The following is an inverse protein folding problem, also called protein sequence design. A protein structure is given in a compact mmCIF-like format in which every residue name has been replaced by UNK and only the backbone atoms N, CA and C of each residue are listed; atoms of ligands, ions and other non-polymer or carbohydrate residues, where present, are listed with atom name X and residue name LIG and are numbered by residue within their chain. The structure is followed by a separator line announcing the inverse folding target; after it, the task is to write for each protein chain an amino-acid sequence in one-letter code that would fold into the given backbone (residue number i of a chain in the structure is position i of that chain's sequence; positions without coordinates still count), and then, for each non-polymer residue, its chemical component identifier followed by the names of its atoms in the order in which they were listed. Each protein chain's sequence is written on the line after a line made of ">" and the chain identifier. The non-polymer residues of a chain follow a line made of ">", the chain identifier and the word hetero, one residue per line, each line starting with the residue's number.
data_IF_654693765362
#
_entry.id   IF_654693765362
#
_cell.length_a   1.000
_cell.length_b   1.000
_cell.length_c   1.000
_cell.angle_alpha   90.00
_cell.angle_beta   90.00
_cell.angle_gamma   90.00
#
_symmetry.space_group_name_H-M   'P 1'
#
loop_
_entity.id
_entity.type
_entity.pdbx_description
1 polymer ?
#
# COMPACT_ATOMS: atom_id res chain seq x y z
N UNK A 1 9.62 -0.14 37.80
CA UNK A 1 9.48 -1.73 37.58
C UNK A 1 7.72 -2.23 36.81
N UNK A 2 7.90 -2.29 35.65
CA UNK A 2 6.77 -3.37 35.05
C UNK A 2 5.43 -2.64 34.89
N UNK A 3 5.15 -1.82 33.90
CA UNK A 3 3.31 -1.94 33.49
C UNK A 3 3.44 -1.89 31.86
N UNK A 4 4.04 -2.48 30.88
CA UNK A 4 3.56 -2.50 29.54
C UNK A 4 3.62 -3.50 29.13
N UNK A 5 3.77 -4.75 29.32
CA UNK A 5 4.38 -5.95 28.51
C UNK A 5 3.02 -6.86 28.31
N UNK A 6 1.84 -6.34 28.86
CA UNK A 6 0.64 -7.43 28.85
C UNK A 6 0.08 -7.02 27.08
N UNK A 7 0.06 -6.18 26.72
CA UNK A 7 -1.17 -6.05 25.17
C UNK A 7 -0.95 -6.74 24.53
N UNK A 8 0.38 -6.49 23.90
CA UNK A 8 1.30 -6.96 22.50
C UNK A 8 0.96 -8.62 22.75
N UNK A 9 1.02 -9.09 24.01
CA UNK A 9 1.42 -11.04 23.99
C UNK A 9 -0.26 -11.19 23.21
N UNK A 10 -1.28 -10.73 23.72
CA UNK A 10 -2.87 -11.33 23.62
C UNK A 10 -3.35 -10.71 21.76
N UNK A 11 -2.69 -9.56 21.72
CA UNK A 11 -2.81 -9.49 20.56
C UNK A 11 -1.92 -10.11 19.13
N UNK A 12 -0.87 -10.41 19.63
CA UNK A 12 0.14 -11.33 18.54
C UNK A 12 -0.48 -12.68 18.83
N UNK A 13 -1.08 -13.31 19.56
CA UNK A 13 -1.41 -14.62 19.89
C UNK A 13 -2.84 -14.76 18.60
N UNK A 14 -4.18 -13.76 18.70
CA UNK A 14 -4.95 -13.65 17.90
C UNK A 14 -4.47 -13.55 16.09
N UNK A 15 -3.47 -12.88 16.02
CA UNK A 15 -3.20 -12.76 14.71
C UNK A 15 -2.74 -14.16 14.21
N UNK A 16 -2.00 -14.50 15.58
CA UNK A 16 -1.00 -15.96 14.66
C UNK A 16 -2.50 -17.50 14.84
N UNK A 17 -3.37 -17.12 15.14
CA UNK A 17 -4.32 -18.51 15.21
C UNK A 17 -5.27 -18.22 14.07
N UNK A 18 -5.11 -17.18 13.13
CA UNK A 18 -6.62 -16.98 12.29
C UNK A 18 -6.51 -17.56 11.05
N UNK A 19 -5.09 -17.90 10.55
CA UNK A 19 -4.92 -18.24 9.60
C UNK A 19 -5.11 -17.90 8.41
N UNK A 20 -5.12 -16.21 8.07
CA UNK A 20 -5.44 -15.39 7.16
C UNK A 20 -4.02 -15.09 6.76
N UNK A 21 -3.47 -15.57 6.93
CA UNK A 21 -2.15 -14.71 6.01
C UNK A 21 -0.70 -15.95 6.30
N UNK A 22 -0.99 -16.79 5.16
CA UNK A 22 0.38 -17.10 4.32
C UNK A 22 1.43 -16.20 4.86
N UNK A 23 2.86 -16.55 5.45
CA UNK A 23 3.39 -15.26 6.14
C UNK A 23 4.10 -14.96 4.49
N UNK A 24 3.83 -13.60 4.14
CA UNK A 24 4.27 -13.27 3.62
C UNK A 24 5.83 -13.31 3.16
N UNK A 25 6.42 -13.44 2.14
CA UNK A 25 8.04 -13.44 1.58
C UNK A 25 8.60 -12.57 2.57
N UNK A 26 9.74 -12.75 3.17
CA UNK A 26 10.40 -11.56 3.92
C UNK A 26 10.64 -10.19 3.51
N UNK A 27 10.65 -10.18 1.48
CA UNK A 27 10.96 -9.04 1.42
C UNK A 27 8.99 -8.45 0.78
N UNK A 28 8.28 -9.36 1.03
CA UNK A 28 7.12 -8.45 1.21
C UNK A 28 6.59 -7.26 1.98
N UNK A 29 7.34 -8.31 3.56
CA UNK A 29 6.92 -7.34 4.63
C UNK A 29 7.79 -6.29 4.42
N UNK A 30 9.21 -6.25 4.12
CA UNK A 30 10.14 -5.08 4.26
C UNK A 30 9.63 -3.81 3.18
N UNK A 31 8.81 -4.72 1.67
CA UNK A 31 8.52 -3.57 1.41
C UNK A 31 7.12 -2.75 1.76
N UNK A 32 6.18 -3.56 2.91
CA UNK A 32 5.04 -2.96 3.57
C UNK A 32 5.74 -1.96 4.32
N UNK A 33 6.43 -2.16 5.00
CA UNK A 33 7.51 -1.63 6.31
C UNK A 33 7.69 -0.41 5.89
N UNK A 34 8.46 -0.38 4.48
CA UNK A 34 9.16 0.72 4.16
C UNK A 34 7.97 1.25 3.68
N UNK A 35 7.08 1.32 2.86
CA UNK A 35 6.01 1.80 2.63
C UNK A 35 5.13 2.82 3.88
N UNK A 36 5.13 1.63 4.95
CA UNK A 36 4.47 2.36 6.37
C UNK A 36 5.58 3.79 6.66
N UNK A 37 6.82 3.34 6.91
CA UNK A 37 7.83 4.87 7.07
C UNK A 37 8.02 5.92 6.59
N UNK A 38 7.84 5.88 4.87
CA UNK A 38 8.00 6.95 4.31
C UNK A 38 6.73 7.58 3.85
N UNK A 39 5.45 7.41 4.28
CA UNK A 39 4.58 7.97 3.60
C UNK A 39 2.99 8.01 4.22
N UNK A 40 3.18 7.28 6.01
CA UNK A 40 2.10 6.51 6.61
C UNK A 40 1.23 6.25 5.46
N UNK A 41 0.11 5.75 6.22
CA UNK A 41 -0.93 4.58 5.66
C UNK A 41 -1.74 5.51 4.32
N UNK A 42 -1.18 5.73 3.21
CA UNK A 42 -1.44 6.67 2.06
C UNK A 42 -2.62 5.90 1.24
N UNK A 43 -3.03 6.76 0.31
CA UNK A 43 -3.76 6.01 -0.56
C UNK A 43 -3.18 5.12 -1.67
N UNK A 44 -2.10 5.69 -2.15
CA UNK A 44 -1.41 4.81 -2.78
C UNK A 44 -0.95 3.24 -2.74
N UNK A 45 -0.91 3.18 -1.06
CA UNK A 45 0.05 1.64 -0.13
C UNK A 45 -1.52 1.52 -0.29
N UNK A 46 -2.55 1.52 -0.44
CA UNK A 46 -3.97 1.00 -0.50
C UNK A 46 -4.45 0.42 -2.08
N UNK A 47 -3.89 1.39 -2.86
CA UNK A 47 -3.74 0.75 -4.26
C UNK A 47 -2.62 -0.70 -4.66
N UNK A 48 -1.54 -0.20 -4.07
CA UNK A 48 -0.69 -1.17 -3.99
C UNK A 48 -0.93 -2.41 -3.61
N UNK A 49 -1.62 -2.35 -2.54
CA UNK A 49 -1.97 -4.05 -1.67
C UNK A 49 -2.90 -4.45 -2.83
N UNK A 50 -3.95 -3.62 -2.72
CA UNK A 50 -5.11 -4.58 -3.94
C UNK A 50 -4.70 -4.69 -5.00
N UNK A 51 -3.80 -4.18 -5.91
CA UNK A 51 -3.45 -4.42 -7.55
C UNK A 51 -2.00 -5.81 -7.23
N UNK A 52 -1.83 -5.91 -5.88
CA UNK A 52 -0.96 -7.37 -5.18
C UNK A 52 -1.92 -8.50 -5.06
N UNK A 53 -3.14 -7.76 -4.64
CA UNK A 53 -4.43 -8.96 -4.52
C UNK A 53 -5.31 -9.09 -5.61
N UNK A 54 -5.63 -8.10 -6.37
CA UNK A 54 -6.42 -8.34 -7.84
C UNK A 54 -6.34 -7.24 -8.53
N UNK A 55 -4.75 -8.04 -9.73
CA UNK A 55 -4.55 -7.14 -10.05
C UNK A 55 -5.18 -6.69 -11.50
N UNK A 56 -6.07 -7.75 -12.23
CA UNK A 56 -6.97 -7.91 -13.18
C UNK A 56 -8.18 -7.55 -13.35
N UNK A 57 -8.41 -7.38 -11.73
CA UNK A 57 -9.75 -6.64 -11.21
C UNK A 57 -10.44 -5.57 -11.75
N UNK A 58 -11.46 -4.67 -12.37
CA UNK A 58 -11.45 -3.68 -12.86
C UNK A 58 -11.49 -2.78 -11.41
N UNK A 59 -10.79 -1.57 -11.11
CA UNK A 59 -10.54 -0.92 -10.81
C UNK A 59 -10.91 0.29 -10.18
N UNK A 60 -11.84 1.22 -11.95
CA UNK A 60 -12.14 2.31 -12.46
C UNK A 60 -12.98 2.37 -13.82
N UNK A 61 -13.95 2.24 -13.77
CA UNK A 61 -14.94 2.60 -14.90
C UNK A 61 -14.69 3.97 -16.00
N UNK A 62 -14.86 4.88 -17.09
CA UNK A 62 -15.23 5.61 -17.42
C UNK A 62 -15.70 5.80 -18.48
N UNK A 63 -15.95 6.73 -19.52
CA UNK A 63 -16.00 7.05 -20.57
C UNK A 63 -15.13 5.78 -21.84
N UNK A 64 -13.77 6.62 -21.76
CA UNK A 64 -12.79 6.04 -22.22
C UNK A 64 -12.48 4.09 -21.76
N UNK A 65 -12.82 3.53 -20.95
CA UNK A 65 -13.04 2.48 -20.59
C UNK A 65 -13.12 1.85 -19.71
N UNK A 66 -12.89 0.57 -18.50
CA UNK A 66 -12.02 -0.30 -17.76
C UNK A 66 -10.49 -0.22 -17.73
N UNK A 67 -10.21 0.46 -16.11
CA UNK A 67 -8.94 0.21 -16.12
C UNK A 67 -8.88 -0.73 -14.81
N UNK A 68 -7.66 -1.84 -14.74
CA UNK A 68 -8.07 -2.82 -13.64
C UNK A 68 -6.89 -2.50 -12.71
N UNK A 69 -6.88 -3.17 -11.88
CA UNK A 69 -5.98 -2.18 -10.18
C UNK A 69 -4.61 -2.05 -10.78
N UNK A 70 -4.20 -3.28 -11.83
CA UNK A 70 -2.39 -3.33 -12.23
C UNK A 70 -2.45 -1.97 -13.04
N UNK A 71 -2.97 -1.83 -14.22
CA UNK A 71 -3.07 -0.46 -15.42
C UNK A 71 -2.92 0.83 -14.16
N UNK A 72 -3.95 0.54 -13.73
CA UNK A 72 -4.12 2.09 -12.40
C UNK A 72 -2.91 2.09 -11.60
N UNK A 73 -2.34 1.63 -11.12
CA UNK A 73 -0.99 1.02 -10.53
C UNK A 73 -0.31 1.68 -11.60
N UNK A 74 0.14 1.20 -12.60
CA UNK A 74 1.38 1.43 -13.91
C UNK A 74 1.00 2.79 -13.51
N UNK A 75 -0.15 3.22 -14.12
CA UNK A 75 -0.18 4.94 -14.99
C UNK A 75 -0.24 5.85 -13.37
N UNK A 76 -0.30 5.53 -12.22
CA UNK A 76 0.04 6.51 -11.16
C UNK A 76 1.51 6.39 -11.40
N UNK A 77 2.24 5.25 -10.67
CA UNK A 77 3.43 5.37 -10.88
C UNK A 77 4.39 5.98 -12.05
N UNK A 78 4.04 5.79 -13.02
CA UNK A 78 4.37 6.40 -14.00
C UNK A 78 4.08 8.26 -13.96
N UNK A 79 3.14 8.69 -14.11
CA UNK A 79 2.39 10.06 -13.14
C UNK A 79 3.46 10.38 -12.22
N UNK A 80 3.67 9.58 -11.11
CA UNK A 80 4.47 10.13 -9.85
C UNK A 80 6.13 10.37 -10.47
N UNK A 81 6.90 9.29 -11.36
CA UNK A 81 8.23 9.66 -11.80
C UNK A 81 7.89 10.79 -12.47
N UNK A 82 7.19 11.38 -13.36
CA UNK A 82 7.32 12.62 -14.15
C UNK A 82 7.68 13.73 -13.15
N UNK A 83 5.86 14.04 -12.32
CA UNK A 83 6.26 14.64 -11.72
C UNK A 83 7.73 14.90 -10.61
N UNK A 84 7.86 13.96 -9.93
CA UNK A 84 8.67 13.34 -9.30
C UNK A 84 10.35 14.33 -10.15
N UNK A 85 10.14 14.19 -11.20
CA UNK A 85 11.67 14.61 -12.37
C UNK A 85 11.03 16.22 -12.38
N UNK A 86 9.91 16.79 -12.27
CA UNK A 86 9.69 18.29 -12.72
C UNK A 86 9.63 18.31 -11.57
N UNK A 87 10.28 18.14 -9.96
CA UNK A 87 10.82 18.94 -8.98
C UNK A 87 9.35 18.68 -8.36
N UNK A 88 8.20 18.39 -8.47
CA UNK A 88 6.95 18.31 -7.65
C UNK A 88 6.99 17.77 -6.20
N UNK A 89 6.66 18.76 -5.27
CA UNK A 89 7.80 18.22 -3.81
C UNK A 89 5.65 18.32 -3.73
N UNK A 90 6.22 17.86 -1.56
CA UNK A 90 4.58 17.32 -1.00
C UNK A 90 3.86 19.00 -0.55
N UNK A 91 4.27 20.18 -0.96
CA UNK A 91 3.84 21.22 -1.04
C UNK A 91 3.37 22.41 -2.02
N UNK A 92 3.72 21.66 -3.36
CA UNK A 92 3.56 22.36 -4.42
C UNK A 92 2.00 22.29 -5.00
N UNK A 93 0.95 23.55 -4.58
CA UNK A 93 0.01 23.80 -5.29
C UNK A 93 -0.30 23.57 -6.72
N UNK A 94 -0.61 22.58 -7.50
CA UNK A 94 -1.18 22.34 -8.80
C UNK A 94 -2.51 22.95 -9.49
N UNK A 95 -2.93 24.62 -9.39
CA UNK A 95 -3.69 25.30 -9.60
C UNK A 95 -4.34 24.93 -11.47
#
# INVERSE_FOLDING_TARGET
>A
MTMVGSVVSTAARAVLFSGLLSPPAPVALLRLVRELYRGGMNLYTLLAVAAARWPDRTAIIDDDGALSYRELQSMTESIAHELSDSGAGPARRWA
#
